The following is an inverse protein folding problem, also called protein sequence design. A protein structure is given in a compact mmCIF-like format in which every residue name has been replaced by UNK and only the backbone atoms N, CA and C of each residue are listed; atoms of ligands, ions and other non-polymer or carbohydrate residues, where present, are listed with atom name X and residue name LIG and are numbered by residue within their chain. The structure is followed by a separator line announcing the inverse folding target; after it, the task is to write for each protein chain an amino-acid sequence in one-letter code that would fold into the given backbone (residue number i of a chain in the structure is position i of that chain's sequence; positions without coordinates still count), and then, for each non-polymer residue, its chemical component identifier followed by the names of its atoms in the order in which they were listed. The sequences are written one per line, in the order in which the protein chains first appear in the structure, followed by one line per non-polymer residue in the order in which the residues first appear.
data_IF_101424561004
#
_entry.id   IF_101424561004
#
_cell.length_a   1.000
_cell.length_b   1.000
_cell.length_c   1.000
_cell.angle_alpha   90.00
_cell.angle_beta   90.00
_cell.angle_gamma   90.00
#
_symmetry.space_group_name_H-M   'P 1'
#
loop_
_entity.id
_entity.type
_entity.pdbx_description
1 polymer ?
#
# COMPACT_ATOMS: atom_id res chain seq x y z
N UNK A 1 2.41 -52.61 49.06
CA UNK A 1 3.25 -51.26 48.56
C UNK A 1 4.36 -51.91 47.37
N UNK A 2 4.07 -51.28 46.14
CA UNK A 2 5.04 -50.81 45.31
C UNK A 2 4.37 -50.70 44.32
N UNK A 3 4.34 -49.57 44.01
CA UNK A 3 3.75 -49.03 42.51
C UNK A 3 5.41 -48.94 41.43
N UNK A 4 5.20 -49.34 40.44
CA UNK A 4 6.43 -49.43 39.45
C UNK A 4 5.91 -47.75 38.80
N UNK A 5 6.78 -46.92 38.90
CA UNK A 5 6.94 -45.38 38.47
C UNK A 5 7.33 -45.96 36.88
N UNK A 6 6.63 -45.97 35.80
CA UNK A 6 6.83 -45.91 34.51
C UNK A 6 7.15 -44.39 34.38
N UNK A 7 8.61 -44.58 34.25
CA UNK A 7 9.20 -43.11 33.61
C UNK A 7 8.75 -42.87 32.30
N UNK A 8 8.22 -41.39 32.76
CA UNK A 8 7.66 -40.93 31.10
C UNK A 8 9.09 -40.40 30.69
N UNK A 9 9.80 -41.06 30.19
CA UNK A 9 10.40 -40.40 28.80
C UNK A 9 9.47 -39.01 28.51
N UNK A 10 10.41 -38.35 28.69
CA UNK A 10 10.42 -36.74 28.20
C UNK A 10 10.90 -37.38 26.60
N UNK A 11 9.91 -37.33 25.59
CA UNK A 11 10.41 -37.47 23.88
C UNK A 11 10.30 -35.61 23.99
N UNK A 12 11.70 -35.02 23.89
CA UNK A 12 12.01 -34.27 23.15
C UNK A 12 12.34 -34.18 21.85
N UNK A 13 11.19 -33.84 20.77
CA UNK A 13 11.26 -33.91 19.65
C UNK A 13 12.44 -33.59 19.13
N UNK A 14 13.67 -33.96 18.28
CA UNK A 14 14.02 -33.76 17.52
C UNK A 14 14.69 -32.20 16.65
N UNK A 15 13.10 -31.94 16.44
CA UNK A 15 12.90 -30.94 15.35
C UNK A 15 11.99 -29.62 16.57
N UNK A 16 12.35 -28.30 16.21
CA UNK A 16 11.51 -27.16 16.92
C UNK A 16 10.22 -27.11 16.26
N UNK A 17 9.48 -26.29 16.12
CA UNK A 17 8.11 -25.99 15.79
C UNK A 17 8.43 -25.39 14.84
N UNK A 18 9.33 -24.51 14.43
CA UNK A 18 9.42 -23.56 13.51
C UNK A 18 9.99 -24.28 12.38
N UNK A 19 11.23 -25.09 12.56
CA UNK A 19 11.89 -25.72 11.89
C UNK A 19 10.96 -26.89 10.87
N UNK A 20 9.67 -27.50 12.10
CA UNK A 20 8.51 -28.24 11.60
C UNK A 20 8.12 -27.67 10.40
N UNK A 21 7.82 -26.79 10.45
CA UNK A 21 6.69 -25.97 9.62
C UNK A 21 7.63 -25.46 8.45
N UNK A 22 8.83 -25.03 8.60
CA UNK A 22 9.75 -24.54 7.36
C UNK A 22 9.70 -25.60 6.40
N UNK A 23 9.90 -27.10 7.23
CA UNK A 23 10.23 -28.39 6.74
C UNK A 23 9.18 -28.46 5.95
N UNK A 24 8.22 -28.24 6.17
CA UNK A 24 6.57 -28.74 5.30
C UNK A 24 6.24 -27.72 4.20
N UNK A 25 6.74 -26.41 3.97
CA UNK A 25 7.17 -25.68 3.44
C UNK A 25 7.89 -25.85 2.02
N UNK A 26 9.38 -26.89 2.48
CA UNK A 26 10.05 -27.36 1.41
C UNK A 26 10.05 -28.75 1.12
N UNK A 27 9.10 -29.51 0.95
CA UNK A 27 8.40 -30.57 0.53
C UNK A 27 8.20 -30.54 -0.60
N UNK A 28 9.22 -31.55 -1.35
CA UNK A 28 9.56 -31.93 -2.86
C UNK A 28 7.94 -31.88 -3.25
N UNK A 29 7.46 -31.00 -4.33
CA UNK A 29 5.84 -31.64 -4.72
C UNK A 29 5.86 -33.08 -5.52
N UNK A 30 6.69 -33.83 -6.08
CA UNK A 30 6.75 -34.92 -5.94
C UNK A 30 6.56 -35.49 -4.85
N UNK A 31 7.15 -35.81 -3.75
CA UNK A 31 7.30 -36.38 -2.56
C UNK A 31 5.77 -36.55 -2.53
N UNK A 32 5.02 -34.99 -2.19
CA UNK A 32 3.73 -35.27 -1.14
C UNK A 32 2.72 -34.28 -2.12
N UNK A 33 1.38 -34.66 -2.04
CA UNK A 33 0.63 -33.55 -2.90
C UNK A 33 0.76 -32.10 -2.00
N UNK A 34 0.05 -31.22 -2.99
CA UNK A 34 0.22 -29.81 -2.08
C UNK A 34 -0.79 -29.60 -1.04
N UNK A 35 -2.40 -30.50 -0.94
CA UNK A 35 -3.46 -30.67 -0.31
C UNK A 35 -2.83 -31.26 0.77
N UNK A 36 -2.06 -32.36 1.15
CA UNK A 36 -1.33 -33.10 2.41
C UNK A 36 -0.64 -32.18 2.78
N UNK A 37 0.35 -31.29 2.06
CA UNK A 37 1.21 -30.29 3.02
C UNK A 37 -0.04 -28.97 3.72
N UNK A 38 -0.73 -28.40 2.60
CA UNK A 38 -1.52 -28.08 3.94
C UNK A 38 -2.34 -27.88 4.70
N UNK A 39 -3.05 -29.53 4.41
CA UNK A 39 -3.66 -30.32 6.16
C UNK A 39 -2.54 -29.81 7.03
N UNK A 40 -1.50 -30.40 6.89
CA UNK A 40 -0.35 -30.49 7.58
C UNK A 40 0.01 -29.36 8.56
N UNK A 41 -0.03 -28.02 7.65
CA UNK A 41 0.47 -26.87 7.73
C UNK A 41 -0.55 -26.32 8.50
N UNK A 42 -1.83 -26.66 8.49
CA UNK A 42 -2.94 -26.36 8.74
C UNK A 42 -3.31 -26.63 10.54
N UNK A 43 -2.76 -27.87 10.71
CA UNK A 43 -3.06 -28.72 11.86
C UNK A 43 -1.89 -27.80 12.97
N UNK A 44 -0.33 -27.65 12.34
CA UNK A 44 0.26 -26.35 13.05
C UNK A 44 0.10 -25.26 13.57
N UNK A 45 -0.65 -24.72 12.58
CA UNK A 45 -1.52 -23.72 13.04
C UNK A 45 -2.67 -23.69 14.06
N UNK A 46 -3.21 -24.73 14.27
CA UNK A 46 -4.00 -25.11 15.32
C UNK A 46 -3.93 -25.42 16.56
N UNK A 47 -2.41 -25.48 16.79
CA UNK A 47 -1.57 -25.46 17.92
C UNK A 47 -0.95 -24.35 18.49
N UNK A 48 -2.17 -23.50 19.28
CA UNK A 48 -2.14 -21.85 19.03
C UNK A 48 -0.86 -21.36 20.56
N UNK A 49 -0.62 -22.71 21.43
CA UNK A 49 0.62 -22.85 22.11
C UNK A 49 2.03 -23.33 21.83
N UNK A 50 1.77 -23.95 21.01
CA UNK A 50 3.36 -24.10 20.12
C UNK A 50 3.73 -23.00 19.26
N UNK A 51 2.49 -22.80 18.60
CA UNK A 51 3.15 -21.89 17.03
C UNK A 51 2.13 -20.46 17.79
N UNK A 52 3.43 -19.90 18.71
CA UNK A 52 3.22 -18.35 19.00
C UNK A 52 3.37 -17.27 17.95
N UNK A 53 3.34 -16.07 18.07
CA UNK A 53 3.18 -15.27 17.52
C UNK A 53 4.81 -15.09 17.15
N UNK A 54 5.60 -15.40 17.95
CA UNK A 54 7.19 -15.43 17.87
C UNK A 54 7.76 -16.20 16.83
N UNK A 55 7.31 -17.45 16.96
CA UNK A 55 7.66 -18.85 16.25
C UNK A 55 7.24 -18.68 15.02
N UNK A 56 5.92 -17.59 14.44
CA UNK A 56 5.23 -17.53 13.34
C UNK A 56 6.19 -16.09 12.29
N UNK A 57 6.56 -15.30 12.98
CA UNK A 57 7.77 -14.46 12.78
C UNK A 57 9.24 -14.95 12.56
N UNK A 58 9.46 -16.21 12.97
CA UNK A 58 10.84 -16.64 12.48
C UNK A 58 10.57 -17.57 11.35
N UNK A 59 9.53 -18.03 11.61
CA UNK A 59 9.63 -19.02 10.05
C UNK A 59 9.24 -18.30 8.73
N UNK A 60 8.36 -17.28 9.23
CA UNK A 60 7.92 -16.19 7.64
C UNK A 60 9.05 -15.64 7.39
N UNK A 61 9.76 -15.30 8.55
CA UNK A 61 11.00 -14.45 7.97
C UNK A 61 12.22 -15.65 7.21
N UNK A 62 12.03 -16.73 7.49
CA UNK A 62 13.26 -17.60 6.87
C UNK A 62 12.27 -18.12 5.72
N UNK A 63 11.65 -18.13 5.42
CA UNK A 63 10.63 -18.50 3.99
C UNK A 63 10.97 -17.57 3.31
N UNK A 64 10.63 -16.27 3.60
CA UNK A 64 10.81 -15.08 2.83
C UNK A 64 12.31 -15.04 2.18
N UNK A 65 13.11 -15.20 2.63
CA UNK A 65 14.44 -15.24 2.42
C UNK A 65 15.41 -16.48 1.36
N UNK A 66 14.31 -17.45 1.29
CA UNK A 66 14.48 -18.40 0.64
C UNK A 66 14.51 -18.17 -1.21
N UNK A 67 15.25 -18.99 -2.10
CA UNK A 67 15.27 -18.71 -3.09
C UNK A 67 15.22 -20.04 -4.43
N UNK A 68 13.95 -20.42 -5.15
CA UNK A 68 12.55 -20.06 -4.92
C UNK A 68 12.00 -19.71 -3.58
N UNK A 69 11.05 -18.72 -3.95
CA UNK A 69 10.29 -18.84 -2.83
C UNK A 69 8.77 -19.77 -2.72
N UNK A 70 8.87 -20.34 -1.52
CA UNK A 70 8.17 -20.91 -1.12
C UNK A 70 6.76 -21.15 -1.54
N UNK A 71 5.99 -22.05 -2.29
CA UNK A 71 4.85 -22.18 -2.84
C UNK A 71 3.52 -21.30 -1.98
N UNK A 72 4.08 -22.30 -0.33
CA UNK A 72 3.10 -21.97 0.29
C UNK A 72 3.30 -20.39 1.32
N UNK A 73 3.87 -19.55 1.06
CA UNK A 73 5.00 -18.63 2.12
C UNK A 73 3.55 -17.72 2.11
N UNK A 74 2.76 -16.86 1.69
CA UNK A 74 1.90 -16.05 1.62
C UNK A 74 0.71 -16.92 1.88
N UNK A 75 0.45 -18.19 2.38
CA UNK A 75 -0.64 -18.60 2.86
C UNK A 75 -0.60 -18.39 4.26
N UNK A 76 0.70 -19.15 5.22
CA UNK A 76 1.46 -18.47 5.98
C UNK A 76 1.89 -17.23 6.60
N UNK A 77 1.85 -16.63 5.65
CA UNK A 77 1.88 -14.72 6.10
C UNK A 77 0.21 -14.29 6.74
N UNK A 78 -0.63 -14.67 5.43
CA UNK A 78 -1.89 -14.48 5.68
C UNK A 78 -2.43 -14.93 6.91
N UNK A 79 -2.65 -16.44 7.14
CA UNK A 79 -2.90 -17.06 8.25
C UNK A 79 -2.41 -16.63 9.66
N UNK A 80 -1.26 -16.28 9.76
CA UNK A 80 -0.43 -15.96 11.12
C UNK A 80 -0.91 -14.54 11.56
N UNK A 81 -1.21 -13.78 10.45
CA UNK A 81 -2.33 -11.97 10.86
C UNK A 81 -3.41 -12.33 11.38
N UNK A 82 -3.97 -13.20 10.25
CA UNK A 82 -5.21 -13.51 11.13
C UNK A 82 -4.85 -14.18 12.29
N UNK A 83 -4.26 -14.96 13.12
CA UNK A 83 -4.34 -15.60 14.41
C UNK A 83 -3.83 -14.17 15.45
N UNK A 84 -2.72 -13.46 14.73
CA UNK A 84 -1.96 -12.77 15.40
C UNK A 84 -1.73 -11.17 14.60
N UNK A 85 -2.59 -10.34 14.59
CA UNK A 85 -2.93 -9.13 14.23
C UNK A 85 -1.59 -7.89 14.62
N UNK A 86 -1.15 -8.23 15.68
CA UNK A 86 -0.01 -7.67 15.99
C UNK A 86 1.23 -7.66 15.36
N UNK A 87 1.09 -8.90 14.29
CA UNK A 87 1.95 -9.06 12.78
C UNK A 87 2.00 -8.07 12.14
N UNK A 88 1.20 -7.16 11.84
CA UNK A 88 1.04 -6.38 10.60
C UNK A 88 2.14 -5.45 10.19
N UNK A 89 2.64 -5.15 10.81
CA UNK A 89 3.96 -4.32 11.08
C UNK A 89 4.88 -5.06 10.45
N UNK A 90 5.28 -6.30 11.05
CA UNK A 90 6.05 -7.62 10.45
C UNK A 90 5.97 -7.65 8.98
N UNK A 91 4.34 -8.36 8.60
CA UNK A 91 4.10 -8.10 7.37
C UNK A 91 4.64 -7.44 6.73
N UNK A 92 4.02 -5.84 7.48
CA UNK A 92 4.56 -4.92 6.14
C UNK A 92 5.69 -4.90 5.44
N UNK A 93 6.71 -5.15 6.10
CA UNK A 93 8.42 -5.21 5.87
C UNK A 93 8.52 -6.76 5.37
N UNK A 94 7.99 -7.70 5.17
CA UNK A 94 8.29 -9.09 4.31
C UNK A 94 7.18 -8.89 3.02
N UNK A 95 6.23 -8.04 3.07
CA UNK A 95 5.91 -7.47 1.36
C UNK A 95 6.65 -6.60 0.63
N UNK A 96 7.03 -5.58 1.72
CA UNK A 96 8.25 -4.76 1.06
C UNK A 96 9.43 -5.43 0.17
N UNK A 97 9.85 -6.22 1.03
CA UNK A 97 11.13 -7.72 0.62
C UNK A 97 10.71 -8.32 -0.49
N UNK A 98 9.09 -8.85 -0.46
CA UNK A 98 8.98 -9.56 -1.40
C UNK A 98 8.85 -9.08 -3.16
N UNK A 99 8.67 -7.26 -2.93
CA UNK A 99 8.40 -6.52 -4.31
C UNK A 99 10.14 -6.61 -4.95
N UNK A 100 11.03 -6.57 -3.98
CA UNK A 100 12.58 -6.86 -4.30
C UNK A 100 13.12 -7.96 -4.86
N UNK A 101 12.38 -8.97 -4.62
CA UNK A 101 12.38 -10.02 -4.76
C UNK A 101 11.30 -10.75 -6.08
N UNK A 102 10.90 -9.21 -6.74
CA UNK A 102 10.11 -9.35 -8.10
C UNK A 102 8.86 -10.60 -7.67
N UNK A 103 8.27 -11.01 -6.49
CA UNK A 103 7.14 -11.96 -6.43
C UNK A 103 5.94 -12.20 -7.52
N UNK A 104 6.08 -10.84 -8.53
CA UNK A 104 5.28 -11.25 -9.51
C UNK A 104 5.69 -12.46 -10.25
N UNK A 105 6.27 -13.00 -10.78
CA UNK A 105 7.32 -13.61 -11.23
C UNK A 105 6.62 -15.11 -11.15
N UNK A 106 6.23 -15.11 -10.09
CA UNK A 106 5.50 -16.63 -9.07
C UNK A 106 4.11 -16.67 -8.97
N UNK A 107 3.22 -16.85 -9.94
CA UNK A 107 1.71 -16.55 -9.69
C UNK A 107 1.52 -16.71 -8.44
N UNK A 108 1.34 -18.29 -7.75
CA UNK A 108 0.83 -18.57 -6.46
C UNK A 108 1.35 -17.69 -5.26
N UNK A 109 2.12 -16.77 -5.61
CA UNK A 109 2.79 -16.20 -3.69
C UNK A 109 2.48 -15.22 -4.59
N UNK A 110 2.37 -14.54 -5.99
CA UNK A 110 2.24 -13.23 -6.49
C UNK A 110 0.27 -12.85 -5.90
N UNK A 111 -0.87 -14.02 -6.45
CA UNK A 111 -1.94 -13.91 -5.95
C UNK A 111 -2.28 -13.60 -4.66
N UNK A 112 -1.47 -14.43 -3.95
CA UNK A 112 -1.15 -14.28 -1.97
C UNK A 112 -0.85 -13.37 -1.89
N UNK A 113 0.22 -12.48 -2.41
CA UNK A 113 0.60 -10.84 -1.81
C UNK A 113 -0.57 -9.95 -2.12
N UNK A 114 -0.61 -10.11 -2.85
CA UNK A 114 -2.71 -9.10 -3.46
C UNK A 114 -3.40 -9.08 -2.55
N UNK A 115 -3.52 -10.47 -2.02
CA UNK A 115 -5.01 -11.00 -1.22
C UNK A 115 -4.32 -10.55 0.51
N UNK A 116 -3.40 -10.57 0.51
CA UNK A 116 -2.25 -10.06 1.79
C UNK A 116 -2.53 -8.51 1.63
N UNK A 117 -2.58 -7.84 0.92
CA UNK A 117 -2.65 -6.19 0.48
C UNK A 117 -3.56 -5.83 0.72
N UNK A 118 -4.74 -6.48 0.33
CA UNK A 118 -6.48 -6.26 0.43
C UNK A 118 -6.93 -6.50 1.33
N UNK A 119 -6.49 -7.53 2.30
CA UNK A 119 -6.81 -7.86 4.19
C UNK A 119 -6.03 -6.88 4.87
N UNK A 120 -5.25 -6.36 4.38
CA UNK A 120 -4.67 -5.36 5.74
C UNK A 120 -4.41 -3.63 4.76
N UNK A 121 -5.43 -3.46 4.21
CA UNK A 121 -5.90 -2.14 4.18
C UNK A 121 -6.55 -1.37 5.12
N UNK A 122 -6.02 0.40 5.67
CA UNK A 122 -4.93 0.48 4.56
C UNK A 122 -3.32 0.53 4.82
N UNK A 123 -2.93 -0.11 5.58
CA UNK A 123 -1.37 -0.10 5.39
C UNK A 123 -0.68 -0.91 4.78
N UNK A 124 -1.02 -1.62 4.05
CA UNK A 124 -0.51 -2.09 2.54
C UNK A 124 -0.71 -0.97 1.57
N UNK A 125 -0.85 0.37 1.63
CA UNK A 125 -1.12 1.18 0.71
C UNK A 125 0.39 1.74 0.12
N UNK A 126 1.09 2.00 1.15
CA UNK A 126 2.45 2.70 0.86
C UNK A 126 3.21 1.21 0.31
N UNK A 127 3.04 0.08 0.45
CA UNK A 127 3.82 -1.46 0.16
C UNK A 127 3.09 -1.29 -1.29
N UNK A 128 1.63 -0.58 -2.12
CA UNK A 128 1.54 -0.79 -3.08
C UNK A 128 2.07 -0.15 -3.81
N UNK A 129 2.24 0.92 -3.01
CA UNK A 129 2.99 2.18 -3.97
C UNK A 129 4.48 2.17 -4.47
N UNK A 130 4.99 1.40 -4.07
CA UNK A 130 6.68 0.73 -4.27
C UNK A 130 6.49 -0.20 -5.73
N UNK A 131 5.34 -0.83 -6.05
CA UNK A 131 5.29 -1.84 -6.85
C UNK A 131 5.36 -0.87 -8.16
N UNK A 132 5.86 -1.72 -9.77
CA UNK A 132 6.34 -0.96 -10.63
C UNK A 132 4.81 -0.26 -11.52
N UNK A 133 4.65 -0.08 -12.07
CA UNK A 133 3.33 0.60 -12.83
C UNK A 133 2.48 -0.47 -13.72
N UNK A 134 3.42 -1.12 -14.24
CA UNK A 134 3.03 -2.89 -14.79
C UNK A 134 1.95 -3.73 -13.73
N UNK A 135 2.90 -4.07 -12.43
CA UNK A 135 2.87 -5.14 -11.67
C UNK A 135 1.15 -3.80 -10.87
N UNK A 136 1.28 -2.43 -10.25
CA UNK A 136 -0.09 -1.82 -9.49
C UNK A 136 -1.17 -2.39 -10.56
N UNK A 137 -1.20 -2.04 -11.69
CA UNK A 137 -2.45 -2.03 -13.13
C UNK A 137 -2.93 -3.42 -12.74
N UNK A 138 -1.70 -4.75 -13.09
CA UNK A 138 -2.53 -6.42 -12.56
C UNK A 138 -3.03 -5.95 -10.98
N UNK A 139 -2.77 -4.85 -10.10
CA UNK A 139 -3.07 -5.50 -8.55
C UNK A 139 -4.58 -5.02 -8.36
N UNK A 140 -4.95 -4.00 -9.83
CA UNK A 140 -5.95 -3.71 -10.19
C UNK A 140 -7.19 -4.40 -10.25
N UNK A 141 -6.72 -4.90 -11.50
CA UNK A 141 -7.07 -6.49 -12.05
C UNK A 141 -7.90 -7.43 -10.86
N UNK A 142 -6.69 -7.53 -10.63
CA UNK A 142 -6.83 -8.67 -9.51
C UNK A 142 -7.98 -8.87 -8.12
N UNK A 143 -7.77 -6.84 -7.99
CA UNK A 143 -8.28 -6.77 -6.62
C UNK A 143 -9.10 -5.04 -6.92
N UNK A 144 -10.07 -5.03 -7.38
CA UNK A 144 -10.58 -3.86 -8.27
C UNK A 144 -10.92 -2.70 -7.02
N UNK A 145 -11.67 -3.34 -5.70
CA UNK A 145 -11.44 -2.63 -4.84
C UNK A 145 -10.54 -1.99 -3.96
N UNK A 146 -9.45 -2.22 -4.10
CA UNK A 146 -8.40 -1.43 -3.63
C UNK A 146 -8.31 -0.44 -4.31
N UNK A 147 -8.15 0.24 -5.64
CA UNK A 147 -8.03 1.12 -6.33
C UNK A 147 -8.47 2.94 -6.07
N UNK A 148 -10.10 2.85 -5.42
CA UNK A 148 -10.89 3.69 -5.19
C UNK A 148 -9.93 4.13 -3.63
N UNK A 149 -9.80 3.54 -2.54
CA UNK A 149 -8.96 3.45 -1.37
C UNK A 149 -7.35 4.06 -1.64
N UNK A 150 -6.71 3.54 -2.36
CA UNK A 150 -5.69 3.88 -2.46
C UNK A 150 -5.32 5.24 -3.47
N UNK A 151 -6.16 5.19 -4.34
CA UNK A 151 -6.63 7.18 -4.54
C UNK A 151 -6.73 8.06 -4.07
N UNK A 152 -7.46 7.32 -2.59
CA UNK A 152 -7.98 8.36 -1.59
C UNK A 152 -6.71 8.84 -0.62
N UNK A 153 -5.91 7.32 -0.66
CA UNK A 153 -4.76 7.55 0.37
C UNK A 153 -3.28 8.28 -0.35
N UNK A 154 -3.79 8.49 -1.67
CA UNK A 154 -2.67 9.39 -2.36
C UNK A 154 -3.07 10.80 -2.39
N UNK A 155 -4.12 11.28 -2.26
CA UNK A 155 -5.34 12.44 -2.45
C UNK A 155 -4.16 13.41 -0.62
N UNK A 156 -4.57 12.64 0.00
CA UNK A 156 -4.33 12.75 1.38
C UNK A 156 -2.97 13.23 1.37
N UNK A 157 -1.86 13.26 1.03
CA UNK A 157 -0.41 13.63 0.32
C UNK A 157 -0.28 15.03 -0.16
N UNK A 158 0.20 16.02 0.71
CA UNK A 158 -0.14 17.33 0.13
C UNK A 158 0.52 17.54 -1.27
N UNK A 159 0.13 17.85 -2.33
CA UNK A 159 1.08 17.69 -3.86
C UNK A 159 2.47 18.47 -3.41
N UNK A 160 2.69 19.66 -2.91
CA UNK A 160 4.08 19.91 -2.32
C UNK A 160 5.39 19.18 -1.21
N UNK A 161 4.68 18.02 -0.74
CA UNK A 161 5.18 16.82 -0.25
C UNK A 161 5.56 15.92 -1.26
N UNK A 162 4.75 15.67 -2.21
CA UNK A 162 5.02 14.91 -3.79
C UNK A 162 5.81 15.30 -4.48
N UNK A 163 5.71 16.76 -5.04
CA UNK A 163 7.07 17.10 -5.69
C UNK A 163 8.40 17.22 -5.45
N UNK A 164 8.54 17.43 -3.93
CA UNK A 164 9.78 17.46 -3.22
C UNK A 164 10.19 15.86 -3.24
N UNK A 165 9.42 15.12 -2.70
CA UNK A 165 9.72 13.58 -2.36
C UNK A 165 10.29 12.66 -4.32
N UNK A 166 9.11 13.67 -5.59
CA UNK A 166 9.61 13.05 -6.90
C UNK A 166 10.68 13.75 -7.23
N UNK A 167 11.59 14.74 -6.49
CA UNK A 167 12.76 15.31 -7.32
C UNK A 167 12.21 16.50 -8.43
N UNK A 168 11.13 16.65 -8.16
CA UNK A 168 10.86 18.03 -9.13
C UNK A 168 11.89 18.94 -9.05
N UNK A 169 12.88 19.04 -9.76
CA UNK A 169 13.67 20.08 -9.93
C UNK A 169 12.99 21.01 -9.88
N UNK A 170 13.46 22.33 -9.15
CA UNK A 170 12.84 23.94 -9.52
C UNK A 170 12.56 23.99 -10.55
N UNK A 171 13.23 23.26 -11.44
CA UNK A 171 13.21 24.25 -13.09
C UNK A 171 12.05 23.94 -13.90
N UNK A 172 11.18 23.01 -13.36
CA UNK A 172 9.91 22.55 -14.03
C UNK A 172 8.51 23.51 -13.41
N UNK A 173 8.86 24.83 -12.28
CA UNK A 173 8.13 25.09 -11.73
C UNK A 173 8.40 26.65 -12.53
N UNK A 174 9.62 27.14 -12.94
CA UNK A 174 9.66 28.61 -13.88
C UNK A 174 9.25 28.37 -15.40
N UNK A 175 8.61 27.13 -15.67
CA UNK A 175 8.23 26.51 -17.35
C UNK A 175 6.74 26.70 -17.15
N UNK A 176 6.19 26.59 -16.22
CA UNK A 176 4.83 26.53 -16.25
C UNK A 176 4.26 28.00 -15.77
N UNK A 177 4.95 28.76 -14.75
CA UNK A 177 4.40 30.25 -14.71
C UNK A 177 5.32 31.46 -15.42
N UNK A 178 5.72 31.10 -16.63
CA UNK A 178 6.39 31.60 -18.04
C UNK A 178 4.90 31.63 -19.52
N UNK A 179 4.23 29.90 -19.34
CA UNK A 179 3.60 30.25 -20.31
C UNK A 179 2.52 31.03 -20.15
N UNK A 180 1.67 31.78 -18.60
CA UNK A 180 0.49 32.06 -18.47
C UNK A 180 1.17 34.22 -18.57
N UNK A 181 1.98 34.41 -19.09
CA UNK A 181 1.73 35.41 -19.66
C UNK A 181 0.58 36.04 -19.69
N UNK A 182 0.05 37.19 -19.46
CA UNK A 182 -1.27 37.99 -19.38
C UNK A 182 -1.40 38.85 -20.60
N UNK A 183 -2.06 37.66 -21.45
CA UNK A 183 -2.46 38.71 -22.84
C UNK A 183 -3.13 40.35 -22.68
N UNK A 184 -2.15 41.22 -22.96
CA UNK A 184 -2.48 42.48 -22.69
C UNK A 184 -3.64 42.69 -23.75
N UNK A 185 -5.20 43.41 -23.75
CA UNK A 185 -6.11 44.09 -24.36
C UNK A 185 -5.48 45.02 -25.04
N UNK A 186 -5.78 44.75 -26.25
CA UNK A 186 -5.96 45.80 -27.19
C UNK A 186 -6.32 47.02 -27.24
N UNK A 187 -5.47 48.00 -28.13
CA UNK A 187 -5.57 49.44 -28.04
C UNK A 187 -7.14 49.83 -28.21
N UNK A 188 -7.74 50.17 -27.58
CA UNK A 188 -9.01 51.67 -27.65
C UNK A 188 -8.46 52.70 -28.26
N UNK A 189 -8.53 53.00 -29.52
CA UNK A 189 -8.19 54.45 -30.13
C UNK A 189 -9.56 54.87 -30.31
N UNK A 190 -9.49 56.18 -29.08
CA UNK A 190 -10.93 56.73 -29.22
C UNK A 190 -10.25 58.21 -30.14
N UNK A 191 -11.41 57.88 -31.81
CA UNK A 191 -10.75 58.87 -32.05
C UNK A 191 -11.43 60.02 -31.88
N UNK A 192 -11.46 61.30 -31.58
CA UNK A 192 -11.85 62.12 -30.68
C UNK A 192 -12.41 63.30 -31.94
N UNK A 193 -13.61 63.30 -32.47
CA UNK A 193 -13.99 63.61 -33.27
C UNK A 193 -15.03 64.76 -32.71
N UNK A 194 -14.67 66.25 -33.18
CA UNK A 194 -15.17 67.60 -32.05
C UNK A 194 -16.30 67.99 -33.06
N UNK A 195 -17.15 67.76 -32.65
CA UNK A 195 -18.42 68.67 -32.89
C UNK A 195 -19.27 69.44 -32.11
N UNK A 196 -19.69 70.57 -31.83
CA UNK A 196 -20.30 71.16 -31.27
C UNK A 196 -21.67 71.03 -31.50
N UNK A 197 -22.69 71.11 -30.70
CA UNK A 197 -24.07 71.06 -31.12
C UNK A 197 -24.42 72.09 -30.06
N UNK A 198 -25.40 73.51 -29.94
CA UNK A 198 -25.73 74.35 -28.58
C UNK A 198 -27.28 73.64 -28.36
N UNK A 199 -27.69 73.73 -27.34
CA UNK A 199 -28.95 74.23 -26.70
C UNK A 199 -28.96 74.36 -25.20
N UNK A 200 -29.39 75.22 -24.47
CA UNK A 200 -29.54 75.42 -23.23
C UNK A 200 -30.55 75.02 -22.65
N UNK A 201 -30.37 74.34 -21.66
CA UNK A 201 -31.68 74.34 -20.62
C UNK A 201 -31.56 75.25 -19.24
N UNK A 202 -32.19 76.01 -18.82
CA UNK A 202 -31.79 77.01 -17.75
C UNK A 202 -32.89 75.90 -16.17
N UNK A 203 -32.05 76.50 -15.17
CA UNK A 203 -32.20 76.66 -13.91
C UNK A 203 -32.78 75.85 -13.30
N UNK A 204 -32.46 75.45 -11.98
CA UNK A 204 -32.01 76.11 -10.86
C UNK A 204 -31.44 75.24 -9.53
N UNK A 205 -30.59 76.14 -8.80
CA UNK A 205 -29.90 75.69 -7.59
C UNK A 205 -30.96 76.11 -6.62
N UNK A 206 -30.85 76.18 -5.11
CA UNK A 206 -29.62 74.56 -4.60
C UNK A 206 -30.53 74.52 -3.04
N UNK A 207 -29.60 73.97 -2.32
CA UNK A 207 -30.27 73.62 -0.47
C UNK A 207 -29.95 72.20 0.05
N UNK A 208 -28.67 72.42 1.01
CA UNK A 208 -28.08 71.42 1.52
C UNK A 208 -28.74 71.00 3.27
N UNK A 209 -28.28 70.27 4.20
CA UNK A 209 -28.48 69.26 4.65
C UNK A 209 -28.85 69.00 5.76
N UNK A 210 -29.24 67.54 6.74
CA UNK A 210 -29.86 67.90 7.96
C UNK A 210 -29.86 66.71 8.50
N UNK A 211 -28.74 66.23 9.24
CA UNK A 211 -28.26 65.51 10.34
C UNK A 211 -29.80 65.30 11.42
N UNK A 212 -30.36 64.23 11.42
CA UNK A 212 -30.57 63.29 12.77
C UNK A 212 -31.18 61.81 13.16
#
# INVERSE_FOLDING_TARGET
MLGTHSEGSSYTSPLTPAELLIALHNIDPSKADMKTIIKATSQCFAENQVYTQEVLAVVMQQLMEQSPLPTLLMRTVIQSLSLYPRLIGFVMNILQRLILKQVWKQKKVWEGFIKCCQRTKPQSFQVLLQLPPTQLRDVFVNSPDLQQPLQAHRAHIPQAVMDVLMGTSREQIDELDAEMEPVSPAELTIDVRDENDDSPVPGSEPGPPGDD
#
